data_IF_399440664461
#
_entry.id   IF_399440664461
#
_cell.length_a   1.000
_cell.length_b   1.000
_cell.length_c   1.000
_cell.angle_alpha   90.00
_cell.angle_beta   90.00
_cell.angle_gamma   90.00
#
_symmetry.space_group_name_H-M   'P 1'
#
loop_
_entity.id
_entity.type
_entity.pdbx_description
1 polymer ?
#
# COMPACT_ATOMS: atom_id res chain seq x y z
N UNK A 1 41.20 -50.32 43.21
CA UNK A 1 40.52 -51.25 42.02
C UNK A 1 39.93 -50.21 41.27
N UNK A 2 40.53 -49.48 40.33
CA UNK A 2 40.61 -49.26 38.94
C UNK A 2 39.14 -49.68 38.60
N UNK A 3 38.88 -48.92 37.62
CA UNK A 3 37.95 -48.59 36.38
C UNK A 3 37.95 -47.57 35.61
N UNK A 4 38.62 -47.53 34.58
CA UNK A 4 38.56 -46.42 33.28
C UNK A 4 36.78 -46.49 32.63
N UNK A 5 36.89 -45.14 32.19
CA UNK A 5 36.37 -44.87 30.63
C UNK A 5 36.49 -43.47 30.11
N UNK A 6 37.50 -43.08 29.37
CA UNK A 6 37.38 -41.60 28.60
C UNK A 6 36.35 -41.54 27.98
N UNK A 7 35.36 -40.69 27.43
CA UNK A 7 34.74 -40.19 26.08
C UNK A 7 34.06 -39.00 26.15
N UNK A 8 35.20 -38.00 25.39
CA UNK A 8 35.03 -37.71 24.38
C UNK A 8 33.96 -36.42 23.89
N UNK A 9 34.92 -34.88 23.24
CA UNK A 9 34.06 -34.16 23.23
C UNK A 9 32.88 -34.13 21.89
N UNK A 10 31.77 -33.66 21.96
CA UNK A 10 30.99 -33.47 21.15
C UNK A 10 30.91 -32.22 21.12
N UNK A 11 31.57 -31.12 20.02
CA UNK A 11 31.38 -29.88 19.25
C UNK A 11 30.20 -30.01 18.77
N UNK A 12 29.15 -29.30 19.75
CA UNK A 12 27.91 -29.38 19.31
C UNK A 12 28.32 -27.54 17.57
N UNK A 13 27.86 -28.35 16.90
CA UNK A 13 28.28 -27.02 15.54
C UNK A 13 26.62 -26.30 15.72
N UNK A 14 26.97 -24.84 16.04
CA UNK A 14 26.13 -23.67 15.99
C UNK A 14 25.44 -23.79 14.14
N UNK A 15 24.54 -24.46 13.92
CA UNK A 15 23.79 -24.66 12.59
C UNK A 15 23.74 -23.18 12.75
N UNK A 16 24.38 -21.72 11.55
CA UNK A 16 23.51 -20.46 11.61
C UNK A 16 22.26 -20.67 11.32
N UNK A 17 21.40 -20.14 12.32
CA UNK A 17 20.08 -20.02 11.30
C UNK A 17 20.24 -18.84 10.52
N UNK A 18 20.02 -19.09 9.45
CA UNK A 18 20.23 -18.10 7.92
C UNK A 18 19.46 -17.07 8.45
N UNK A 19 19.30 -15.88 9.10
CA UNK A 19 18.38 -15.12 9.42
C UNK A 19 17.21 -15.14 8.33
N UNK A 20 16.00 -15.44 8.02
CA UNK A 20 14.51 -15.67 7.44
C UNK A 20 14.83 -14.19 7.19
N UNK A 21 15.36 -14.03 6.01
CA UNK A 21 15.48 -12.91 5.21
C UNK A 21 13.62 -12.26 5.09
N UNK A 22 13.87 -10.89 5.68
CA UNK A 22 12.35 -10.50 5.69
C UNK A 22 12.17 -10.48 4.56
N UNK A 23 10.59 -11.17 4.07
CA UNK A 23 10.37 -11.31 2.82
C UNK A 23 9.62 -10.30 1.78
N UNK A 24 10.80 -9.59 1.43
CA UNK A 24 10.35 -8.60 0.21
C UNK A 24 9.40 -9.36 -0.68
N UNK A 25 8.52 -8.80 -1.15
CA UNK A 25 8.04 -9.62 -2.20
C UNK A 25 8.08 -9.03 -3.91
N UNK A 26 9.30 -8.85 -4.17
CA UNK A 26 9.97 -8.64 -5.19
C UNK A 26 9.20 -9.26 -6.95
N UNK A 27 8.39 -10.40 -6.47
CA UNK A 27 7.78 -10.58 -7.87
C UNK A 27 6.62 -9.91 -8.25
N UNK A 28 6.26 -9.11 -7.08
CA UNK A 28 4.71 -8.76 -7.06
C UNK A 28 4.47 -6.80 -6.58
N UNK A 29 6.12 -6.29 -6.61
CA UNK A 29 5.68 -4.94 -6.12
C UNK A 29 6.96 -4.35 -6.29
N UNK A 30 7.34 -3.31 -6.09
CA UNK A 30 8.93 -2.10 -5.91
C UNK A 30 8.95 -1.52 -7.11
N UNK A 31 10.20 -1.38 -7.51
CA UNK A 31 10.68 -0.31 -8.79
C UNK A 31 10.56 -0.85 -10.04
N UNK A 32 10.16 0.56 -11.23
CA UNK A 32 10.10 -0.19 -12.59
C UNK A 32 11.49 0.86 -13.27
N UNK A 33 11.51 0.56 -14.41
CA UNK A 33 12.50 1.00 -14.94
C UNK A 33 11.71 1.95 -15.97
N UNK A 34 10.79 1.45 -16.63
CA UNK A 34 9.73 2.14 -17.57
C UNK A 34 8.45 2.20 -17.47
N UNK A 35 7.75 3.38 -17.76
CA UNK A 35 6.06 2.87 -18.14
C UNK A 35 6.05 3.13 -19.76
N UNK A 36 6.95 2.09 -20.26
CA UNK A 36 6.61 1.78 -21.75
C UNK A 36 5.50 0.28 -21.45
N UNK A 37 5.26 -0.44 -22.33
CA UNK A 37 4.68 -1.20 -22.63
C UNK A 37 5.55 -2.51 -22.75
N UNK A 38 5.97 -3.83 -21.78
CA UNK A 38 6.53 -4.86 -22.31
C UNK A 38 6.48 -5.36 -23.56
N UNK A 39 7.68 -5.46 -24.46
CA UNK A 39 7.95 -5.96 -25.83
C UNK A 39 7.62 -7.35 -25.67
N UNK A 40 7.84 -7.69 -24.66
CA UNK A 40 7.62 -9.62 -24.47
C UNK A 40 6.52 -9.79 -23.23
N UNK A 41 5.65 -9.44 -23.33
CA UNK A 41 4.49 -10.00 -22.48
C UNK A 41 4.22 -11.64 -22.02
N UNK A 42 4.62 -12.26 -21.02
CA UNK A 42 4.21 -13.48 -21.02
C UNK A 42 2.85 -13.45 -20.70
N UNK A 43 2.74 -14.84 -21.02
CA UNK A 43 0.84 -15.70 -21.05
C UNK A 43 0.67 -15.94 -19.62
N UNK A 44 1.15 -16.13 -18.54
CA UNK A 44 1.22 -16.75 -17.73
C UNK A 44 1.64 -16.04 -15.90
N UNK A 45 1.21 -15.64 -15.67
CA UNK A 45 1.41 -14.88 -13.69
C UNK A 45 2.24 -15.74 -13.36
N UNK A 46 2.54 -17.22 -13.24
CA UNK A 46 3.27 -17.91 -12.76
C UNK A 46 4.67 -17.04 -13.73
N UNK A 47 4.85 -17.33 -15.29
CA UNK A 47 6.16 -16.69 -15.37
C UNK A 47 6.09 -15.28 -15.28
N UNK A 48 5.47 -14.35 -15.23
CA UNK A 48 5.53 -13.46 -15.12
C UNK A 48 6.13 -12.93 -13.50
N UNK A 49 5.82 -14.01 -12.52
CA UNK A 49 5.81 -13.72 -11.09
C UNK A 49 7.54 -13.90 -11.06
N UNK A 50 8.03 -15.35 -11.64
CA UNK A 50 9.30 -15.98 -11.34
C UNK A 50 10.30 -14.90 -12.36
N UNK A 51 9.85 -15.02 -13.24
CA UNK A 51 10.80 -13.21 -13.85
C UNK A 51 10.81 -12.41 -12.73
N UNK A 52 9.99 -11.43 -12.21
CA UNK A 52 9.67 -10.33 -11.73
C UNK A 52 11.11 -10.56 -10.57
N UNK A 53 10.73 -11.79 -9.56
CA UNK A 53 11.50 -12.05 -8.67
C UNK A 53 12.69 -11.52 -8.63
N UNK A 54 13.31 -11.96 -10.22
CA UNK A 54 15.28 -11.92 -10.26
C UNK A 54 15.34 -10.62 -11.46
N UNK A 55 14.31 -9.70 -12.14
CA UNK A 55 14.28 -8.83 -12.80
C UNK A 55 15.29 -7.33 -12.39
N UNK A 56 16.62 -7.38 -13.50
CA UNK A 56 17.13 -6.16 -13.38
C UNK A 56 16.59 -5.09 -13.88
N UNK A 57 15.53 -5.34 -14.63
CA UNK A 57 15.01 -4.19 -15.41
C UNK A 57 13.61 -4.75 -15.39
N UNK A 58 12.41 -3.82 -14.59
CA UNK A 58 11.24 -3.94 -14.92
C UNK A 58 10.11 -3.19 -15.51
N UNK A 59 9.14 -3.42 -16.40
CA UNK A 59 8.25 -2.79 -16.96
C UNK A 59 7.04 -2.45 -15.85
N UNK A 60 6.21 -1.28 -16.06
CA UNK A 60 5.17 -0.85 -15.30
C UNK A 60 4.13 -2.10 -15.27
N UNK A 61 3.81 -2.22 -16.85
CA UNK A 61 2.48 -3.29 -17.22
C UNK A 61 3.18 -4.79 -16.34
N UNK A 62 4.28 -4.92 -15.78
CA UNK A 62 4.42 -6.16 -15.55
C UNK A 62 4.01 -6.17 -14.11
N UNK A 63 4.11 -5.20 -12.91
CA UNK A 63 3.74 -5.09 -11.25
C UNK A 63 2.85 -4.54 -11.39
N UNK A 64 2.81 -3.18 -12.22
CA UNK A 64 0.80 -2.08 -12.02
C UNK A 64 0.54 -2.50 -12.98
N UNK A 65 -1.31 -2.06 -12.68
CA UNK A 65 -2.23 -1.76 -13.45
C UNK A 65 -2.50 -0.33 -13.46
N UNK A 66 -2.51 0.15 -14.67
CA UNK A 66 -3.07 1.98 -14.53
C UNK A 66 -4.07 1.91 -14.84
N UNK A 67 -4.91 3.01 -13.91
CA UNK A 67 -6.49 3.04 -13.65
C UNK A 67 -6.33 4.63 -14.28
N UNK A 68 -6.58 5.05 -15.30
CA UNK A 68 -6.34 6.22 -15.50
C UNK A 68 -7.22 6.85 -17.33
N UNK A 69 -7.53 7.76 -17.09
CA UNK A 69 -8.33 8.14 -18.52
C UNK A 69 -6.72 8.27 -19.83
N UNK A 70 -5.83 8.49 -19.52
CA UNK A 70 -4.68 8.48 -20.86
C UNK A 70 -3.64 7.81 -19.91
N UNK A 71 -2.90 7.11 -20.52
CA UNK A 71 -1.56 6.74 -20.42
C UNK A 71 -0.39 8.07 -20.19
N UNK A 72 -1.16 8.54 -20.75
CA UNK A 72 -0.24 10.02 -20.59
C UNK A 72 -0.26 10.69 -19.45
N UNK A 73 -0.80 10.38 -18.52
CA UNK A 73 -1.00 11.06 -16.77
C UNK A 73 0.01 10.43 -15.83
N UNK A 74 0.59 9.20 -16.19
CA UNK A 74 1.68 8.92 -15.00
C UNK A 74 2.75 9.22 -16.39
N UNK A 75 4.07 9.29 -15.12
CA UNK A 75 4.97 9.59 -15.81
C UNK A 75 5.85 8.83 -14.82
N UNK A 76 7.21 8.30 -15.23
CA UNK A 76 8.31 7.80 -14.53
C UNK A 76 9.77 8.95 -14.21
N UNK A 77 9.42 9.89 -13.47
CA UNK A 77 10.84 10.68 -13.30
C UNK A 77 11.25 11.42 -12.38
N UNK A 78 12.55 11.70 -12.28
CA UNK A 78 13.65 12.05 -10.83
C UNK A 78 12.38 12.36 -10.00
N UNK A 79 12.91 11.93 -8.86
CA UNK A 79 12.44 12.82 -7.54
C UNK A 79 12.58 14.19 -7.64
N UNK A 80 11.22 14.77 -7.54
CA UNK A 80 11.10 16.12 -7.47
C UNK A 80 12.47 17.05 -6.55
N UNK A 81 12.81 16.00 -5.05
CA UNK A 81 13.69 16.45 -4.30
C UNK A 81 15.02 16.12 -4.31
N UNK A 82 15.24 16.06 -5.63
CA UNK A 82 16.94 15.90 -5.72
C UNK A 82 17.39 14.60 -5.45
N UNK A 83 17.01 13.48 -4.77
CA UNK A 83 17.47 12.09 -4.82
C UNK A 83 17.53 11.85 -6.06
N UNK A 84 18.14 10.30 -6.10
CA UNK A 84 19.14 9.70 -7.11
C UNK A 84 17.79 8.43 -7.62
N UNK A 85 16.24 8.20 -6.91
CA UNK A 85 15.24 7.57 -7.12
C UNK A 85 14.64 8.08 -8.14
N UNK A 86 13.60 7.25 -8.96
CA UNK A 86 12.68 7.72 -10.22
C UNK A 86 11.67 7.46 -9.14
N UNK A 87 10.43 8.33 -9.37
CA UNK A 87 9.09 8.23 -8.77
C UNK A 87 8.40 8.15 -9.93
N UNK A 88 7.01 8.00 -9.88
CA UNK A 88 5.61 8.53 -10.76
C UNK A 88 5.66 9.51 -10.28
N UNK A 89 5.01 10.50 -11.43
CA UNK A 89 4.03 11.77 -10.96
C UNK A 89 2.93 11.24 -12.23
N UNK A 90 1.69 11.51 -10.88
CA UNK A 90 -0.09 11.31 -11.43
C UNK A 90 -0.03 12.57 -11.55
N UNK A 91 -0.82 12.53 -12.82
CA UNK A 91 -1.76 14.06 -13.14
C UNK A 91 -3.21 13.47 -13.52
N UNK A 92 -3.90 14.55 -12.67
CA UNK A 92 -5.13 14.57 -13.15
C UNK A 92 -6.00 15.62 -13.16
N UNK A 93 -6.92 16.14 -14.65
CA UNK A 93 -7.77 17.30 -15.00
C UNK A 93 -8.71 17.00 -14.57
N UNK A 94 -9.17 18.20 -14.32
CA UNK A 94 -10.92 17.95 -14.56
C UNK A 94 -11.55 17.59 -15.50
N UNK A 95 -11.13 17.96 -16.53
CA UNK A 95 -11.74 17.49 -18.08
C UNK A 95 -11.82 15.84 -18.48
N UNK A 96 -10.66 15.43 -17.78
CA UNK A 96 -10.05 14.01 -18.27
C UNK A 96 -11.57 12.74 -17.94
N UNK A 97 -11.74 12.62 -18.87
CA UNK A 97 -12.81 11.08 -18.42
C UNK A 97 -13.02 10.69 -17.47
N UNK A 98 -13.89 10.29 -16.77
CA UNK A 98 -14.08 9.43 -15.78
C UNK A 98 -13.88 7.96 -15.98
N UNK A 99 -12.92 7.33 -15.03
CA UNK A 99 -12.81 5.97 -14.84
C UNK A 99 -13.35 5.15 -13.62
N UNK A 100 -13.80 4.51 -14.36
CA UNK A 100 -14.78 3.46 -12.94
C UNK A 100 -15.56 4.45 -12.28
N UNK A 101 -16.52 5.70 -12.79
CA UNK A 101 -17.09 6.45 -11.59
C UNK A 101 -16.56 7.60 -11.12
N UNK A 102 -15.07 7.87 -11.47
CA UNK A 102 -14.42 9.28 -10.74
C UNK A 102 -13.45 9.50 -11.57
N UNK A 103 -12.76 10.36 -11.45
CA UNK A 103 -11.33 11.11 -11.83
C UNK A 103 -10.19 10.51 -11.12
N UNK A 104 -9.26 9.59 -11.93
CA UNK A 104 -8.33 8.99 -11.41
C UNK A 104 -7.01 8.96 -11.80
N UNK A 105 -6.04 8.83 -11.84
CA UNK A 105 -4.67 8.10 -11.92
C UNK A 105 -3.96 7.16 -10.92
N UNK A 106 -4.20 6.22 -10.70
CA UNK A 106 -3.67 5.13 -9.41
C UNK A 106 -2.81 4.09 -10.96
N UNK A 107 -1.75 3.96 -10.42
CA UNK A 107 -1.13 2.49 -10.03
C UNK A 107 -1.84 1.47 -8.79
N UNK A 108 -1.70 0.14 -9.45
CA UNK A 108 -2.53 -0.99 -8.66
C UNK A 108 -1.57 -2.49 -8.74
N UNK A 109 -0.95 -2.83 -7.39
CA UNK A 109 -0.54 -4.21 -7.74
C UNK A 109 -1.73 -5.06 -8.23
N UNK A 110 -0.53 -5.82 -9.62
CA UNK A 110 -0.96 -6.80 -10.38
C UNK A 110 -0.99 -8.17 -8.76
N UNK A 111 -1.28 -9.20 -8.73
CA UNK A 111 -1.39 -10.31 -8.54
C UNK A 111 -1.13 -10.47 -7.11
N UNK A 112 -1.81 -9.34 -6.30
CA UNK A 112 -1.10 -8.87 -4.67
C UNK A 112 -2.51 -8.87 -4.16
N UNK A 113 -3.51 -10.14 -3.90
CA UNK A 113 -4.76 -9.98 -3.36
C UNK A 113 -4.16 -10.83 -2.22
N UNK A 114 -4.68 -10.35 -0.67
CA UNK A 114 -4.74 -10.88 0.69
C UNK A 114 -6.18 -10.89 1.29
N UNK A 115 -6.30 -11.81 1.46
CA UNK A 115 -7.83 -12.37 1.83
C UNK A 115 -7.86 -12.09 3.34
N UNK A 116 -7.05 -12.94 4.12
CA UNK A 116 -6.60 -13.15 5.62
C UNK A 116 -5.11 -13.11 5.43
N UNK A 117 -4.97 -12.88 6.98
CA UNK A 117 -3.26 -13.41 7.51
C UNK A 117 -2.43 -11.77 7.42
N UNK A 118 -1.51 -12.07 7.71
CA UNK A 118 -0.21 -11.25 7.58
C UNK A 118 0.29 -10.44 6.23
N UNK A 119 -0.19 -9.16 5.73
CA UNK A 119 0.85 -8.62 4.83
C UNK A 119 1.22 -7.40 5.23
N UNK A 120 2.85 -6.75 4.58
CA UNK A 120 3.33 -5.65 5.07
C UNK A 120 2.99 -4.85 3.69
N UNK A 121 2.88 -3.68 3.66
CA UNK A 121 3.32 -2.40 2.42
C UNK A 121 3.99 -1.53 3.14
N UNK A 122 4.85 -0.67 1.77
CA UNK A 122 4.90 0.40 1.81
C UNK A 122 4.70 1.30 0.80
N UNK A 123 5.03 2.73 1.06
CA UNK A 123 4.17 3.32 -0.26
C UNK A 123 4.32 5.11 0.53
N UNK A 124 4.88 5.47 -0.31
CA UNK A 124 5.19 7.15 -0.41
C UNK A 124 4.64 8.28 -0.69
N UNK A 125 3.96 9.28 -0.78
CA UNK A 125 3.93 10.76 -1.45
C UNK A 125 4.14 12.02 -1.49
N UNK A 126 4.42 12.86 -2.36
CA UNK A 126 4.69 14.16 -2.39
C UNK A 126 3.60 15.13 -3.06
N UNK A 127 3.24 16.07 -1.95
CA UNK A 127 2.62 17.12 -2.26
C UNK A 127 3.28 18.19 -3.03
N UNK A 128 3.23 18.57 -4.42
CA UNK A 128 3.79 19.33 -4.67
C UNK A 128 3.66 21.16 -4.10
N UNK A 129 4.34 22.26 -4.26
CA UNK A 129 4.39 23.55 -4.50
C UNK A 129 3.14 23.89 -4.74
N UNK A 130 2.65 23.71 -6.17
CA UNK A 130 1.83 23.66 -6.58
C UNK A 130 0.50 22.94 -6.69
N UNK A 131 0.26 22.37 -5.34
CA UNK A 131 -0.94 22.01 -5.24
C UNK A 131 -1.92 22.49 -4.46
N UNK A 132 -2.88 22.29 -4.97
CA UNK A 132 -4.56 22.92 -4.68
C UNK A 132 -4.94 22.56 -3.72
N UNK A 133 -4.70 23.38 -2.19
CA UNK A 133 -5.76 22.74 -1.09
C UNK A 133 -7.24 22.85 -1.43
N UNK A 134 -8.24 22.08 -1.17
CA UNK A 134 -9.70 21.86 -1.36
C UNK A 134 -9.93 21.08 -0.37
N UNK A 135 -11.13 21.44 0.36
CA UNK A 135 -12.11 20.73 0.99
C UNK A 135 -12.59 19.26 0.41
N UNK A 136 -12.51 19.23 -0.75
CA UNK A 136 -12.79 18.04 -1.94
C UNK A 136 -12.04 16.31 -1.51
N UNK A 137 -12.46 15.27 -1.01
CA UNK A 137 -11.25 14.66 -0.57
C UNK A 137 -10.67 14.24 -1.73
N UNK A 138 -9.35 13.60 -1.96
CA UNK A 138 -8.43 12.55 -2.55
C UNK A 138 -8.05 11.58 -1.72
N UNK A 139 -8.11 10.43 -2.23
CA UNK A 139 -7.37 9.18 -2.21
C UNK A 139 -6.34 9.74 -2.84
N UNK A 140 -4.93 9.32 -2.05
CA UNK A 140 -3.61 9.44 -2.35
C UNK A 140 -3.10 8.20 -2.45
N UNK A 141 -3.68 7.36 -1.42
CA UNK A 141 -3.25 5.99 -1.66
C UNK A 141 -4.62 5.10 -1.06
N UNK A 142 -4.43 3.29 -1.27
CA UNK A 142 -5.43 3.11 -0.35
C UNK A 142 -4.89 1.43 -0.66
N UNK A 143 -5.74 0.46 0.17
CA UNK A 143 -5.71 -0.74 0.28
C UNK A 143 -7.01 -0.93 0.08
N UNK A 144 -7.23 -0.73 -1.40
CA UNK A 144 -8.51 -1.70 -2.09
C UNK A 144 -8.87 -2.99 -1.30
N UNK A 145 -10.08 -3.38 -1.65
CA UNK A 145 -10.73 -4.46 -1.33
C UNK A 145 -11.34 -5.04 -2.97
N UNK A 146 -11.40 -6.56 -3.57
CA UNK A 146 -11.91 -7.00 -4.20
C UNK A 146 -13.28 -6.91 -3.97
N UNK A 147 -14.76 -6.30 -4.30
CA UNK A 147 -15.89 -6.41 -4.07
C UNK A 147 -16.68 -7.73 -4.47
N UNK A 148 -17.67 -7.90 -3.44
CA UNK A 148 -18.55 -9.02 -4.18
C UNK A 148 -19.49 -8.58 -4.75
N UNK A 149 -20.46 -8.33 -4.53
CA UNK A 149 -22.04 -7.34 -4.80
C UNK A 149 -21.98 -6.07 -4.31
N UNK A 150 -21.63 -6.04 -2.62
CA UNK A 150 -21.83 -5.01 -2.43
C UNK A 150 -20.55 -3.82 -2.39
N UNK A 151 -20.83 -2.52 -2.87
CA UNK A 151 -19.69 -1.36 -3.18
C UNK A 151 -19.95 -0.98 -1.74
N UNK A 152 -18.09 -0.68 -1.73
CA UNK A 152 -17.99 0.06 -0.50
C UNK A 152 -16.42 0.04 -0.26
N UNK A 153 -16.36 1.17 0.41
CA UNK A 153 -14.83 2.12 0.44
C UNK A 153 -13.71 1.01 1.02
N UNK A 154 -12.49 1.28 0.95
CA UNK A 154 -11.33 0.58 1.03
C UNK A 154 -11.12 0.42 2.65
N UNK A 155 -10.66 -0.91 2.56
CA UNK A 155 -10.20 -0.93 4.00
C UNK A 155 -9.19 0.00 5.22
N UNK A 156 -8.32 0.39 3.88
CA UNK A 156 -7.07 1.66 4.85
C UNK A 156 -7.46 2.97 3.49
N UNK A 157 -7.82 3.97 2.85
CA UNK A 157 -7.28 4.95 2.68
C UNK A 157 -6.74 6.09 2.97
N UNK A 158 -5.81 6.85 2.58
CA UNK A 158 -4.97 7.95 2.56
C UNK A 158 -5.43 8.86 2.12
N UNK A 159 -6.41 10.08 2.64
CA UNK A 159 -6.81 11.01 2.15
C UNK A 159 -6.87 12.32 2.47
N UNK A 160 -5.85 12.93 1.29
CA UNK A 160 -6.08 14.63 1.58
C UNK A 160 -7.01 15.18 1.31
N UNK A 161 -7.93 15.99 2.05
CA UNK A 161 -8.57 17.11 2.32
C UNK A 161 -8.76 18.35 2.51
N UNK A 162 -8.75 19.38 2.51
CA UNK A 162 -8.25 20.89 2.69
C UNK A 162 -7.20 20.43 3.12
N UNK A 163 -6.47 20.77 4.48
CA UNK A 163 -5.00 21.03 4.90
C UNK A 163 -4.56 19.92 5.30
N UNK A 164 -5.41 18.73 5.30
CA UNK A 164 -5.31 17.49 6.33
C UNK A 164 -4.96 16.61 5.41
N UNK A 165 -3.89 15.61 5.71
CA UNK A 165 -3.97 13.92 5.13
C UNK A 165 -4.33 13.32 6.43
N UNK A 166 -5.78 12.52 6.22
CA UNK A 166 -6.17 11.43 6.91
C UNK A 166 -5.94 9.75 6.55
N UNK A 167 -6.03 9.43 7.59
CA UNK A 167 -6.21 7.71 7.00
C UNK A 167 -7.66 7.48 7.85
N UNK A 168 -8.46 7.11 6.70
CA UNK A 168 -9.68 6.55 6.72
C UNK A 168 -10.12 4.77 6.60
N UNK A 169 -10.32 4.11 7.45
CA UNK A 169 -10.01 3.14 7.81
C UNK A 169 -11.88 2.43 7.60
N UNK A 170 -11.98 1.52 7.45
CA UNK A 170 -13.22 0.72 7.05
C UNK A 170 -13.46 -0.86 7.25
N UNK A 171 -14.18 -1.27 7.57
CA UNK A 171 -14.57 -2.61 8.03
C UNK A 171 -15.78 -3.31 8.05
N UNK A 172 -16.02 -4.56 7.40
CA UNK A 172 -17.93 -5.33 8.14
C UNK A 172 -17.36 -6.62 7.78
N UNK A 173 -17.82 -7.17 9.24
CA UNK A 173 -17.80 -8.69 9.50
C UNK A 173 -19.18 -8.83 8.61
N UNK A 174 -20.40 -8.56 8.31
CA UNK A 174 -21.08 -8.87 7.30
C UNK A 174 -20.93 -9.65 6.06
N UNK A 175 -21.50 -10.40 5.32
CA UNK A 175 -21.82 -10.55 4.25
C UNK A 175 -21.96 -9.70 3.13
N UNK A 176 -21.00 -9.81 2.13
CA UNK A 176 -20.38 -9.22 1.15
C UNK A 176 -21.64 -9.32 0.00
N UNK A 177 -21.97 -10.51 -0.11
CA UNK A 177 -22.62 -10.76 -1.41
C UNK A 177 -24.26 -10.00 -1.56
N UNK A 178 -24.70 -9.39 -0.45
CA UNK A 178 -25.66 -8.41 -0.11
C UNK A 178 -27.22 -9.46 -0.02
N UNK A 179 -27.23 -10.76 0.51
CA UNK A 179 -28.16 -11.93 0.53
C UNK A 179 -28.01 -12.06 2.25
N UNK A 180 -29.16 -12.46 2.62
CA UNK A 180 -28.94 -12.88 3.91
C UNK A 180 -30.18 -11.93 4.97
N UNK A 181 -29.98 -12.03 6.16
CA UNK A 181 -31.09 -11.57 6.95
C UNK A 181 -30.28 -10.67 7.70
N UNK A 182 -29.13 -9.93 7.43
CA UNK A 182 -28.22 -8.94 7.68
C UNK A 182 -26.90 -8.95 6.97
N UNK A 183 -27.11 -8.42 5.86
CA UNK A 183 -25.92 -8.50 4.59
C UNK A 183 -25.39 -6.45 4.96
N UNK A 184 -23.76 -7.11 4.61
CA UNK A 184 -22.96 -5.45 4.85
C UNK A 184 -23.90 -4.86 3.89
N UNK A 185 -23.91 -3.29 4.25
CA UNK A 185 -24.47 -1.93 3.26
C UNK A 185 -23.38 -1.16 3.55
N UNK A 186 -23.24 0.12 3.09
CA UNK A 186 -22.54 1.09 3.07
C UNK A 186 -22.72 1.95 4.48
N UNK A 187 -24.30 1.90 4.80
CA UNK A 187 -24.54 2.65 5.80
C UNK A 187 -24.30 1.86 7.15
N UNK A 188 -24.12 0.49 7.34
CA UNK A 188 -23.53 -0.51 8.14
C UNK A 188 -22.36 -1.08 8.14
N UNK A 189 -21.59 -0.57 7.34
CA UNK A 189 -19.82 -0.68 7.48
C UNK A 189 -19.31 0.13 8.53
N UNK A 190 -18.04 0.01 9.47
CA UNK A 190 -17.60 0.63 10.24
C UNK A 190 -16.95 1.65 9.20
N UNK A 191 -16.88 2.73 10.30
CA UNK A 191 -15.78 3.99 9.46
C UNK A 191 -15.22 4.52 10.58
N UNK A 192 -13.65 5.18 10.36
CA UNK A 192 -12.99 5.90 11.59
C UNK A 192 -11.52 6.33 10.58
N UNK A 193 -12.26 7.79 10.99
CA UNK A 193 -11.09 8.64 10.44
C UNK A 193 -10.47 8.90 11.40
N UNK A 194 -9.04 9.30 11.04
CA UNK A 194 -7.58 9.14 11.74
C UNK A 194 -6.48 10.19 11.27
N UNK A 195 -6.38 11.74 11.93
CA UNK A 195 -6.12 12.53 11.30
C UNK A 195 -4.38 12.87 11.35
N UNK A 196 -3.97 12.20 10.34
CA UNK A 196 -2.41 12.09 10.75
C UNK A 196 -1.41 12.99 10.87
N UNK A 197 -2.11 14.12 10.18
CA UNK A 197 -1.27 15.36 10.43
C UNK A 197 -1.41 16.19 9.23
N UNK A 198 -1.08 17.60 9.35
CA UNK A 198 -1.08 18.69 8.00
C UNK A 198 -0.74 18.26 7.12
N UNK A 199 -0.89 18.55 5.63
CA UNK A 199 0.00 18.64 4.25
C UNK A 199 1.27 19.78 4.10
N UNK A 200 2.32 19.96 4.18
CA UNK A 200 3.56 20.68 3.85
C UNK A 200 3.46 19.96 2.28
N UNK A 201 4.10 20.94 1.89
CA UNK A 201 4.37 21.11 0.66
C UNK A 201 6.07 20.44 0.10
N UNK A 202 6.25 20.23 -0.74
CA UNK A 202 7.89 19.59 -1.06
C UNK A 202 7.96 18.64 0.42
N UNK A 203 7.30 17.84 0.62
CA UNK A 203 7.45 16.96 1.74
C UNK A 203 7.02 15.40 1.11
N UNK A 204 8.17 14.85 1.20
CA UNK A 204 8.02 13.05 1.37
C UNK A 204 6.82 13.02 2.19
N UNK A 205 5.54 11.99 2.65
CA UNK A 205 4.98 11.20 3.32
C UNK A 205 5.03 9.85 3.27
N UNK A 206 5.49 9.20 3.91
CA UNK A 206 5.98 7.60 3.79
C UNK A 206 5.26 6.75 5.20
N UNK A 207 4.69 5.92 4.32
CA UNK A 207 3.65 4.96 5.02
C UNK A 207 3.96 3.45 5.09
N UNK A 208 4.07 3.36 6.07
CA UNK A 208 4.11 1.37 6.67
C UNK A 208 3.11 1.11 7.34
N UNK A 209 2.34 0.32 6.56
CA UNK A 209 1.21 -0.76 6.86
C UNK A 209 1.58 -2.40 7.26
N UNK A 210 1.46 -2.57 8.61
CA UNK A 210 1.16 -4.07 8.79
C UNK A 210 -0.75 -4.08 9.31
N UNK A 211 -0.94 -5.12 8.26
CA UNK A 211 -2.17 -5.61 8.22
C UNK A 211 -2.13 -7.02 8.30
N UNK A 212 -3.13 -7.32 9.45
CA UNK A 212 -3.27 -8.96 9.80
C UNK A 212 -4.66 -9.29 9.59
N UNK A 213 -5.12 -9.03 7.55
CA UNK A 213 -6.50 -9.05 7.51
C UNK A 213 -7.10 -10.05 8.14
N UNK A 214 -8.23 -9.63 8.45
CA UNK A 214 -9.63 -10.39 8.71
C UNK A 214 -10.90 -9.78 9.09
N UNK A 215 -12.07 -10.13 7.98
CA UNK A 215 -13.33 -9.88 8.99
C UNK A 215 -14.18 -10.36 9.95
N UNK A 216 -13.44 -11.09 10.48
CA UNK A 216 -13.92 -11.88 11.40
C UNK A 216 -14.05 -11.18 12.64
N UNK A 217 -14.93 -10.86 13.59
CA UNK A 217 -15.29 -10.25 14.89
C UNK A 217 -13.94 -11.14 15.94
N UNK A 218 -13.28 -10.22 16.54
CA UNK A 218 -12.13 -10.59 17.58
C UNK A 218 -10.81 -10.63 16.59
N UNK A 219 -10.85 -11.07 15.66
CA UNK A 219 -9.42 -11.56 14.84
C UNK A 219 -9.34 -10.70 13.79
N UNK A 220 -7.71 -9.90 13.28
CA UNK A 220 -6.98 -9.28 12.78
C UNK A 220 -6.37 -7.89 13.77
N UNK A 221 -5.06 -7.52 13.16
CA UNK A 221 -4.69 -6.80 13.86
C UNK A 221 -4.13 -5.56 12.67
N UNK A 222 -3.98 -4.34 12.74
CA UNK A 222 -3.75 -3.44 12.25
C UNK A 222 -2.82 -2.22 12.77
N UNK A 223 -1.41 -1.83 11.82
CA UNK A 223 -0.47 -0.94 12.44
C UNK A 223 -0.07 0.16 11.26
N UNK A 224 -0.09 1.41 11.96
CA UNK A 224 -0.02 2.43 10.25
C UNK A 224 0.63 2.98 11.02
N UNK A 225 2.05 3.19 10.29
CA UNK A 225 3.14 4.57 10.62
C UNK A 225 3.44 5.48 9.52
N UNK A 226 3.43 6.80 9.85
CA UNK A 226 3.63 7.93 9.05
C UNK A 226 4.82 8.39 9.75
N UNK A 227 5.79 8.32 8.55
CA UNK A 227 7.55 9.35 8.83
C UNK A 227 7.90 8.67 10.10
N UNK A 228 8.22 7.35 10.50
CA UNK A 228 8.59 6.92 11.32
C UNK A 228 7.54 6.37 13.01
N UNK A 229 6.38 7.58 12.61
CA UNK A 229 5.60 7.46 14.03
C UNK A 229 4.12 6.51 13.46
N UNK A 230 3.78 5.89 14.61
CA UNK A 230 2.68 4.96 14.81
C UNK A 230 1.60 5.78 15.21
N UNK A 231 1.05 6.04 13.94
CA UNK A 231 -0.22 6.84 13.56
C UNK A 231 -1.20 6.14 13.99
N UNK A 232 -1.46 4.71 13.90
CA UNK A 232 -3.11 4.28 14.16
C UNK A 232 -2.41 2.76 14.49
N UNK A 233 -2.89 2.03 15.90
CA UNK A 233 -2.89 0.44 16.02
C UNK A 233 -4.44 0.11 16.31
N UNK A 234 -4.29 -1.44 15.82
CA UNK A 234 -5.68 -1.97 16.39
C UNK A 234 -5.14 -3.44 16.67
N UNK A 235 -5.74 -4.45 17.66
CA UNK A 235 -5.93 -5.66 17.94
C UNK A 235 -7.01 -6.07 18.43
N UNK A 236 -7.04 -7.67 17.55
CA UNK A 236 -7.85 -8.48 18.22
C UNK A 236 -9.48 -7.70 17.41
N UNK A 237 -8.94 -7.18 16.39
CA UNK A 237 -10.47 -6.26 15.79
C UNK A 237 -10.21 -6.56 14.36
N UNK A 238 -11.31 -6.82 13.76
CA UNK A 238 -11.63 -7.22 12.28
C UNK A 238 -11.49 -5.70 11.23
N UNK A 239 -10.60 -6.14 10.28
CA UNK A 239 -9.88 -4.74 9.49
C UNK A 239 -10.26 -4.93 8.38
N UNK A 240 -11.18 -5.92 7.64
CA UNK A 240 -11.31 -6.37 6.47
C UNK A 240 -12.97 -6.44 6.09
N UNK A 241 -12.84 -7.04 5.00
CA UNK A 241 -14.08 -7.57 4.57
C UNK A 241 -14.24 -9.14 4.20
N UNK A 242 -15.83 -9.16 4.24
CA UNK A 242 -15.74 -10.87 3.06
C UNK A 242 -15.79 -10.96 1.97
N UNK A 243 -14.67 -11.11 1.46
CA UNK A 243 -14.23 -10.89 -0.07
C UNK A 243 -14.07 -12.07 -1.44
N UNK A 244 -13.92 -11.64 -2.78
CA UNK A 244 -13.58 -12.67 -3.42
C UNK A 244 -11.77 -13.29 -3.19
N UNK A 245 -11.26 -12.34 -3.66
CA UNK A 245 -9.46 -12.00 -3.57
C UNK A 245 -9.26 -11.52 -2.94
N UNK A 246 -9.86 -10.52 -2.27
CA UNK A 246 -8.68 -10.10 -0.88
C UNK A 246 -8.47 -8.40 -1.04
N UNK A 247 -7.36 -7.79 -0.35
CA UNK A 247 -7.14 -6.73 -0.18
C UNK A 247 -6.06 -6.30 -1.08
N UNK A 248 -5.86 -5.56 -1.88
CA UNK A 248 -4.52 -4.81 -2.58
C UNK A 248 -4.54 -3.46 -2.62
N UNK A 249 -3.22 -3.03 -2.72
CA UNK A 249 -2.70 -1.60 -2.73
C UNK A 249 -2.91 -0.69 -3.76
N UNK A 250 -3.03 0.55 -3.51
CA UNK A 250 -3.02 1.29 -5.26
C UNK A 250 -2.48 2.56 -4.30
N UNK A 251 -1.65 3.70 -5.32
CA UNK A 251 -1.33 5.09 -5.14
C UNK A 251 -1.35 5.91 -6.20
N UNK A 252 -1.75 6.97 -5.71
CA UNK A 252 -2.24 8.19 -6.90
C UNK A 252 -2.44 8.80 -6.84
N UNK A 253 -3.77 9.32 -7.87
CA UNK A 253 -4.93 10.59 -7.51
C UNK A 253 -6.51 9.60 -7.51
N UNK A 254 -6.77 9.46 -6.86
CA UNK A 254 -8.59 9.34 -6.92
C UNK A 254 -9.60 10.12 -6.25
N UNK A 255 -10.28 10.85 -7.29
CA UNK A 255 -11.65 11.46 -6.81
C UNK A 255 -12.78 10.66 -7.09
N UNK A 256 -13.67 10.30 -6.09
CA UNK A 256 -14.62 9.77 -5.97
C UNK A 256 -15.64 10.73 -7.35
N UNK A 257 -16.02 10.63 -7.86
CA UNK A 257 -17.15 12.27 -8.70
C UNK A 257 -16.72 12.99 -9.49
N UNK A 258 -16.78 14.73 -9.11
CA UNK A 258 -16.48 15.33 -9.96
C UNK A 258 -15.48 15.98 -9.17
N UNK A 259 -14.33 16.35 -9.90
CA UNK A 259 -13.50 17.14 -9.44
C UNK A 259 -13.62 18.48 -9.23
N UNK A 260 -13.35 19.21 -7.95
CA UNK A 260 -13.66 20.62 -8.00
C UNK A 260 -11.94 21.69 -8.17
N UNK A 261 -11.29 21.05 -8.83
CA UNK A 261 -10.03 22.22 -9.07
C UNK A 261 -9.33 21.80 -10.38
N UNK A 262 -9.19 23.02 -11.36
CA UNK A 262 -8.87 22.30 -12.27
C UNK A 262 -7.69 21.12 -12.64
N UNK A 263 -6.85 20.83 -12.11
CA UNK A 263 -6.18 19.79 -11.90
C UNK A 263 -5.24 19.44 -11.00
N UNK A 264 -4.65 18.50 -10.51
CA UNK A 264 -4.01 17.88 -9.81
C UNK A 264 -2.63 16.76 -9.84
N UNK A 265 -1.51 17.29 -9.26
CA UNK A 265 -0.13 16.43 -9.75
C UNK A 265 -0.05 16.11 -7.95
N UNK A 266 0.62 14.46 -8.37
CA UNK A 266 0.83 14.15 -6.75
C UNK A 266 2.56 13.13 -7.14
N UNK A 267 3.25 13.07 -6.31
CA UNK A 267 4.46 12.02 -6.98
C UNK A 267 3.94 11.13 -6.13
N UNK A 268 4.54 9.81 -6.40
CA UNK A 268 4.14 8.84 -5.42
C UNK A 268 6.08 8.14 -5.79
N UNK A 269 6.35 7.25 -4.64
CA UNK A 269 7.08 6.14 -4.90
C UNK A 269 6.61 4.69 -5.05
N UNK A 270 7.07 3.73 -5.33
CA UNK A 270 6.48 2.31 -5.60
C UNK A 270 5.64 1.80 -4.36
N UNK A 271 5.25 1.06 -5.15
CA UNK A 271 4.19 0.17 -3.63
C UNK A 271 5.42 -0.98 -3.95
N UNK A 272 5.75 -0.77 -1.91
CA UNK A 272 6.71 -2.73 -2.06
C UNK A 272 5.59 -3.09 -0.78
N UNK A 273 5.79 -4.29 -1.02
CA UNK A 273 5.13 -5.40 0.00
C UNK A 273 6.17 -6.36 0.45
N UNK A 274 5.65 -6.81 1.61
CA UNK A 274 5.97 -7.79 2.41
C UNK A 274 5.26 -8.69 3.40
N UNK A 275 6.03 -10.33 3.41
CA UNK A 275 5.31 -11.27 4.36
C UNK A 275 5.07 -10.96 5.48
N UNK A 276 4.92 -12.61 5.85
CA UNK A 276 4.98 -12.02 7.52
C UNK A 276 6.27 -12.49 8.56
N UNK A 277 7.26 -11.77 7.36
CA UNK A 277 8.77 -11.91 8.05
C UNK A 277 9.32 -11.03 7.94
N UNK A 278 8.55 -9.88 7.38
CA UNK A 278 8.87 -8.43 6.72
C UNK A 278 8.71 -7.35 8.66
N UNK A 279 9.47 -6.71 8.25
CA UNK A 279 9.63 -5.46 9.66
C UNK A 279 9.06 -4.67 9.37
N UNK A 280 8.83 -3.52 10.33
CA UNK A 280 8.77 -1.96 10.20
C UNK A 280 10.15 -1.17 9.37
N UNK A 281 11.08 -1.07 10.29
CA UNK A 281 12.47 -1.18 9.38
C UNK A 281 12.78 -1.60 7.95
N UNK A 282 12.76 -3.12 7.93
CA UNK A 282 12.63 -3.60 5.99
C UNK A 282 12.02 -2.91 5.30
N UNK A 283 10.71 -2.66 5.38
CA UNK A 283 9.54 -1.82 5.01
C UNK A 283 9.61 -0.27 4.71
N UNK A 284 10.02 0.37 6.28
CA UNK A 284 10.29 2.01 6.22
C UNK A 284 11.68 1.96 5.21
N UNK A 285 12.82 1.11 5.24
CA UNK A 285 14.23 1.47 4.26
C UNK A 285 13.86 1.56 3.10
N UNK A 286 12.19 1.05 2.61
CA UNK A 286 12.65 0.87 0.74
C UNK A 286 12.12 2.44 0.36
N UNK A 287 11.36 3.08 1.58
CA UNK A 287 10.45 4.75 1.38
C UNK A 287 11.73 5.60 1.15
N UNK A 288 11.48 7.06 0.44
CA UNK A 288 12.53 8.18 0.26
C UNK A 288 12.62 8.68 2.12
N UNK A 289 11.55 8.28 3.13
CA UNK A 289 12.04 8.73 4.42
C UNK A 289 13.00 8.29 5.05
N UNK A 290 13.16 7.00 4.27
CA UNK A 290 14.13 5.91 5.02
C UNK A 290 14.07 5.00 6.81
N UNK A 291 14.43 4.44 7.43
CA UNK A 291 14.32 4.56 8.83
C UNK A 291 14.32 5.39 10.28
N UNK A 292 14.92 6.39 9.57
CA UNK A 292 15.78 7.34 10.25
C UNK A 292 14.79 8.88 9.91
N UNK A 293 13.45 8.58 9.97
CA UNK A 293 12.76 9.85 9.53
C UNK A 293 12.17 10.60 10.75
N UNK A 294 12.24 11.43 11.37
CA UNK A 294 12.26 12.59 12.46
C UNK A 294 11.04 12.26 12.75
N UNK A 295 10.47 11.92 14.08
CA UNK A 295 9.33 12.29 14.31
C UNK A 295 8.29 13.55 14.21
N UNK A 296 7.40 13.12 13.23
CA UNK A 296 6.43 13.65 12.81
C UNK A 296 5.73 14.82 14.37
N UNK A 297 5.10 15.56 14.60
CA UNK A 297 4.08 16.01 15.74
C UNK A 297 3.04 15.19 15.74
N UNK A 298 3.14 14.51 17.77
CA UNK A 298 2.17 13.42 17.98
C UNK A 298 1.30 13.69 17.01
N UNK A 299 0.62 12.37 16.42
CA UNK A 299 -0.73 12.13 15.98
C UNK A 299 -1.84 12.84 17.42
N UNK A 300 -2.92 14.05 16.12
CA UNK A 300 -3.68 14.46 16.97
C UNK A 300 -4.75 14.00 17.35
N UNK A 301 -4.78 13.05 18.48
CA UNK A 301 -6.11 11.53 18.87
C UNK A 301 -7.22 12.83 19.00
#
# INVERSE_FOLDING_TARGET
MQAFAKLSAAAILAIGCNSAFAQLDLARSGSVDTVSSNPNPLMYVSQNLARNATATYRYLDDLYSLGSSSPTRLALVPDPLGSSRKVFSHTVYSTDPLVSGGSRTEVSLKYDYVIEGVRWYAFSMLFPSDWQFHASPTVVAQMNTSQKTTSVPPPVAVVASGQDLNIELHSNYRNMSGTGTDPATRANTADLLVRAGKIETNKWYCFVVRADWSFKPGIGSLQIWMNGNLAYESVNAYNAYDTWLGNYPKVGLYLPGVMQVPSRRLYTDFIYTGGASSTYDTMAALTPCGTAAAPTANVIR
#
